data_IF_096084991177
#
_entry.id   IF_096084991177
#
_cell.length_a   1.000
_cell.length_b   1.000
_cell.length_c   1.000
_cell.angle_alpha   90.00
_cell.angle_beta   90.00
_cell.angle_gamma   90.00
#
_symmetry.space_group_name_H-M   'P 1'
#
loop_
_entity.id
_entity.type
_entity.pdbx_description
1 polymer ?
#
# COMPACT_ATOMS: atom_id res chain seq x y z
N UNK A 1 6.74 16.64 7.31
CA UNK A 1 6.68 15.46 6.03
C UNK A 1 5.91 14.76 6.05
N UNK A 2 4.64 13.93 5.84
CA UNK A 2 4.18 13.11 5.60
C UNK A 2 4.35 11.92 4.99
N UNK A 3 4.62 10.69 5.36
CA UNK A 3 5.37 9.32 5.32
C UNK A 3 4.42 8.39 5.18
N UNK A 4 4.28 7.70 4.39
CA UNK A 4 3.83 6.36 4.36
C UNK A 4 2.80 5.81 2.78
N UNK A 5 2.52 4.42 3.15
CA UNK A 5 2.39 3.80 1.98
C UNK A 5 1.50 4.74 0.93
N UNK A 6 1.37 4.32 -0.39
CA UNK A 6 0.04 4.59 -1.25
C UNK A 6 -0.87 4.37 -0.66
N UNK A 7 -1.94 5.52 -0.85
CA UNK A 7 -3.75 5.18 -0.48
C UNK A 7 -3.45 5.69 1.12
N UNK A 8 -3.21 5.90 2.01
CA UNK A 8 -2.99 5.79 3.40
C UNK A 8 -3.54 7.48 3.35
N UNK A 9 -4.07 8.14 2.93
CA UNK A 9 -4.87 9.49 2.77
C UNK A 9 -3.89 10.69 3.14
N UNK A 10 -2.49 10.71 2.73
CA UNK A 10 -1.70 11.55 3.03
C UNK A 10 -1.92 13.25 2.61
N UNK A 11 -2.54 13.24 1.09
CA UNK A 11 -2.98 14.34 0.75
C UNK A 11 -4.02 14.95 0.99
N UNK A 12 -5.18 14.15 1.54
CA UNK A 12 -6.66 14.41 2.43
C UNK A 12 -6.46 15.22 3.25
N UNK A 13 -5.05 14.40 4.68
CA UNK A 13 -5.10 14.30 5.73
C UNK A 13 -4.74 15.80 5.70
N UNK A 14 -3.16 16.04 4.56
CA UNK A 14 -3.20 17.68 4.16
C UNK A 14 -4.34 18.99 3.69
N UNK A 15 -5.34 18.33 3.34
CA UNK A 15 -6.42 19.17 2.80
C UNK A 15 -7.17 19.55 4.14
N UNK A 16 -7.59 18.09 4.94
CA UNK A 16 -8.03 18.26 6.33
C UNK A 16 -7.57 19.46 7.26
N UNK A 17 -6.06 19.23 7.48
CA UNK A 17 -5.66 19.98 7.89
C UNK A 17 -5.43 21.52 7.76
N UNK A 18 -5.86 21.89 6.51
CA UNK A 18 -6.07 23.16 5.74
C UNK A 18 -7.38 23.78 6.56
N UNK A 19 -8.01 22.52 5.63
CA UNK A 19 -9.78 23.28 6.09
C UNK A 19 -9.82 23.17 7.56
N UNK A 20 -9.88 22.72 8.18
CA UNK A 20 -9.96 22.57 10.02
C UNK A 20 -9.43 24.06 10.25
N UNK A 21 -8.20 24.50 9.93
CA UNK A 21 -7.32 25.84 10.24
C UNK A 21 -8.23 27.09 9.18
N UNK A 22 -8.75 26.82 8.48
CA UNK A 22 -9.50 27.96 7.40
C UNK A 22 -8.49 28.80 6.99
N UNK A 23 -7.55 27.90 6.58
CA UNK A 23 -6.59 28.75 5.55
C UNK A 23 -6.10 28.83 4.26
N UNK A 24 -5.93 29.53 3.58
CA UNK A 24 -5.51 29.17 1.96
C UNK A 24 -4.64 28.07 1.49
N UNK A 25 -4.93 27.15 0.73
CA UNK A 25 -3.88 25.56 0.36
C UNK A 25 -3.76 25.49 -0.75
N UNK A 26 -2.05 25.49 -0.74
CA UNK A 26 -1.22 26.00 -2.14
C UNK A 26 -0.99 24.12 -2.24
N UNK A 27 -1.52 23.31 -3.35
CA UNK A 27 -1.63 22.22 -3.95
C UNK A 27 -0.62 21.86 -5.30
N UNK A 28 0.86 21.02 -4.70
CA UNK A 28 1.38 20.77 -5.84
C UNK A 28 1.90 19.28 -6.16
N UNK A 29 1.97 18.81 -6.94
CA UNK A 29 3.24 17.68 -7.38
C UNK A 29 4.33 17.69 -7.48
N UNK A 30 5.44 16.89 -7.12
CA UNK A 30 6.26 17.15 -7.24
C UNK A 30 6.79 16.87 -8.63
N UNK A 31 6.04 15.91 -9.28
CA UNK A 31 6.07 15.81 -10.94
C UNK A 31 5.98 17.38 -11.65
N UNK A 32 5.06 17.95 -11.08
CA UNK A 32 4.94 19.44 -12.47
C UNK A 32 6.02 20.28 -11.91
N UNK A 33 6.97 19.81 -11.17
CA UNK A 33 8.23 20.51 -10.91
C UNK A 33 9.30 20.19 -12.15
N UNK A 34 9.31 18.70 -12.75
CA UNK A 34 9.98 18.46 -13.67
C UNK A 34 9.30 18.33 -14.94
N UNK A 35 10.10 19.30 -15.85
CA UNK A 35 9.96 19.72 -17.01
C UNK A 35 10.78 19.36 -18.15
N UNK A 36 10.32 19.47 -19.22
CA UNK A 36 11.42 19.29 -20.41
C UNK A 36 12.77 20.26 -20.45
N UNK A 37 12.13 21.31 -20.11
CA UNK A 37 12.96 22.73 -20.18
C UNK A 37 13.38 23.22 -18.74
N UNK A 38 14.69 23.90 -19.24
CA UNK A 38 15.65 23.86 -18.04
C UNK A 38 15.55 25.12 -16.97
N UNK A 39 14.97 25.30 -15.79
CA UNK A 39 14.70 26.57 -15.25
C UNK A 39 13.14 26.56 -14.92
N UNK A 40 12.27 26.02 -15.64
CA UNK A 40 10.85 26.10 -15.52
C UNK A 40 10.53 25.36 -13.85
N UNK A 41 10.30 24.46 -13.91
CA UNK A 41 10.96 23.53 -12.23
C UNK A 41 11.11 24.76 -10.94
N UNK A 42 12.28 25.38 -11.39
CA UNK A 42 12.65 26.34 -10.21
C UNK A 42 11.85 27.76 -10.16
N UNK A 43 11.26 28.35 -11.57
CA UNK A 43 10.50 29.25 -11.60
C UNK A 43 9.10 29.02 -10.87
N UNK A 44 8.63 27.69 -11.16
CA UNK A 44 7.06 27.14 -10.20
C UNK A 44 7.07 27.10 -8.87
N UNK A 45 8.36 26.74 -8.65
CA UNK A 45 8.70 26.62 -7.17
C UNK A 45 8.51 28.35 -6.43
N UNK A 46 9.22 29.39 -6.54
CA UNK A 46 9.42 30.91 -6.36
C UNK A 46 8.20 31.86 -6.53
N UNK A 47 7.14 31.15 -8.16
CA UNK A 47 6.34 31.47 -7.90
C UNK A 47 5.30 30.84 -6.87
N UNK A 48 5.24 29.69 -6.60
CA UNK A 48 4.65 29.32 -5.31
C UNK A 48 4.59 29.54 -3.88
N UNK A 49 5.70 30.10 -3.65
CA UNK A 49 5.80 30.57 -2.43
C UNK A 49 5.48 31.87 -2.38
N UNK A 50 6.28 32.56 -3.86
CA UNK A 50 5.41 34.17 -3.05
C UNK A 50 3.90 34.28 -3.35
N UNK A 51 3.13 33.40 -4.09
CA UNK A 51 1.38 33.26 -3.78
C UNK A 51 1.04 32.72 -2.55
N UNK A 52 2.06 32.36 -1.85
CA UNK A 52 1.75 31.92 -0.05
C UNK A 52 1.66 32.40 0.50
N UNK A 53 3.07 33.63 0.43
CA UNK A 53 3.89 35.05 1.46
C UNK A 53 2.63 35.96 1.06
N UNK A 54 2.10 35.84 0.00
CA UNK A 54 0.99 37.19 -0.37
C UNK A 54 -0.52 36.93 0.40
N UNK A 55 -0.79 35.59 0.51
CA UNK A 55 -1.96 35.27 1.34
C UNK A 55 -1.79 34.50 2.51
N UNK A 56 -0.57 34.91 3.40
CA UNK A 56 -0.84 34.49 5.00
C UNK A 56 -1.91 34.74 5.75
N UNK A 57 -2.02 34.05 6.88
CA UNK A 57 -1.27 32.68 6.81
C UNK A 57 -2.29 31.54 5.54
N UNK A 58 -1.25 30.40 5.33
CA UNK A 58 -1.30 29.48 4.37
C UNK A 58 -0.55 28.35 4.57
N UNK A 59 -1.02 27.07 3.58
CA UNK A 59 -0.47 25.90 3.90
C UNK A 59 0.18 25.96 2.25
N UNK A 60 1.49 25.16 2.11
CA UNK A 60 1.82 24.95 1.09
C UNK A 60 1.89 23.41 1.18
N UNK A 61 1.42 21.96 -0.10
CA UNK A 61 1.34 21.31 0.02
C UNK A 61 2.07 20.70 -1.09
N UNK A 62 3.64 19.97 -0.97
CA UNK A 62 3.96 19.47 -1.70
C UNK A 62 3.90 17.91 -1.95
N UNK A 63 3.24 17.32 -2.83
CA UNK A 63 2.80 15.87 -2.83
C UNK A 63 3.88 15.40 -3.73
N UNK A 64 3.99 14.04 -3.75
CA UNK A 64 5.37 13.06 -4.21
C UNK A 64 6.44 13.91 -4.46
N UNK A 65 7.15 14.16 -3.24
CA UNK A 65 7.85 14.89 -2.70
C UNK A 65 9.10 14.36 -3.37
N UNK A 66 9.51 13.32 -3.61
CA UNK A 66 10.57 12.14 -4.00
C UNK A 66 10.80 12.66 -5.98
N UNK A 67 9.57 13.03 -6.40
CA UNK A 67 9.73 13.14 -7.74
C UNK A 67 11.05 14.31 -8.33
N UNK A 68 11.20 15.32 -7.13
CA UNK A 68 12.67 16.27 -7.28
C UNK A 68 13.39 16.11 -6.38
N UNK A 69 12.88 15.20 -4.87
CA UNK A 69 13.77 15.11 -3.97
C UNK A 69 14.71 14.26 -3.84
N UNK A 70 14.68 12.93 -5.17
CA UNK A 70 16.01 11.91 -4.61
C UNK A 70 17.56 12.49 -4.74
N UNK A 71 17.84 11.31 -3.84
CA UNK A 71 19.62 11.67 -3.63
C UNK A 71 19.99 11.37 -4.57
N UNK A 72 21.31 12.01 -5.08
CA UNK A 72 22.54 12.29 -5.80
C UNK A 72 22.93 11.01 -6.25
N UNK A 73 22.92 9.49 -5.56
CA UNK A 73 23.99 8.67 -5.74
C UNK A 73 23.74 7.91 -6.94
N UNK A 74 22.78 8.15 -7.82
CA UNK A 74 22.08 7.37 -9.15
C UNK A 74 23.48 8.21 -9.79
N UNK A 75 24.21 7.55 -10.27
CA UNK A 75 25.32 7.56 -11.65
C UNK A 75 24.81 7.56 -13.30
N UNK A 76 23.59 7.90 -13.29
CA UNK A 76 23.32 8.00 -14.54
C UNK A 76 22.78 9.79 -14.66
N UNK A 77 23.47 10.23 -15.85
CA UNK A 77 23.71 11.68 -16.32
C UNK A 77 22.18 11.68 -16.77
N UNK A 78 21.81 13.31 -16.65
CA UNK A 78 20.59 13.94 -17.18
C UNK A 78 19.33 14.28 -16.08
N UNK A 79 20.09 15.05 -14.65
CA UNK A 79 19.44 15.41 -13.60
C UNK A 79 19.45 16.63 -13.62
N UNK A 80 20.22 17.81 -14.34
CA UNK A 80 20.50 19.13 -13.88
C UNK A 80 19.49 19.85 -13.74
N UNK A 81 18.36 20.05 -14.03
CA UNK A 81 17.08 20.51 -14.19
C UNK A 81 16.30 20.19 -12.68
N UNK A 82 16.75 18.62 -12.47
CA UNK A 82 15.81 18.43 -11.08
C UNK A 82 16.71 18.95 -9.90
N UNK A 83 17.93 18.73 -10.32
CA UNK A 83 18.99 19.58 -8.85
C UNK A 83 18.81 20.72 -8.96
N UNK A 84 18.61 21.37 -10.00
CA UNK A 84 18.23 23.04 -9.76
C UNK A 84 16.64 23.26 -9.26
N UNK A 85 15.78 22.49 -9.52
CA UNK A 85 14.98 22.40 -8.98
C UNK A 85 14.98 22.20 -7.18
N UNK A 86 15.40 21.73 -7.04
CA UNK A 86 15.47 20.61 -5.66
C UNK A 86 16.56 21.91 -4.97
N UNK A 87 17.37 22.70 -5.43
CA UNK A 87 18.00 23.02 -4.94
C UNK A 87 17.50 25.13 -4.45
N UNK A 88 16.50 25.07 -5.98
CA UNK A 88 15.87 26.41 -5.37
C UNK A 88 14.64 26.37 -4.23
N UNK A 89 14.09 25.04 -4.22
CA UNK A 89 13.12 24.85 -3.03
C UNK A 89 13.79 24.07 -1.76
N UNK A 90 15.27 24.35 -1.28
CA UNK A 90 15.96 24.19 -0.35
C UNK A 90 16.03 25.88 -0.29
N UNK A 91 16.62 26.41 -1.32
CA UNK A 91 16.86 28.14 -0.81
C UNK A 91 15.31 29.21 -0.71
N UNK A 92 14.25 28.24 -1.15
CA UNK A 92 13.03 28.92 -0.47
C UNK A 92 12.33 29.09 0.56
N UNK A 93 12.93 27.71 1.39
CA UNK A 93 12.34 26.98 2.27
C UNK A 93 13.29 27.62 3.36
N UNK A 94 14.66 27.74 2.93
CA UNK A 94 15.34 28.36 4.12
C UNK A 94 15.60 29.78 4.46
N UNK A 95 14.63 30.71 3.12
CA UNK A 95 14.74 32.23 2.83
C UNK A 95 13.30 32.12 3.68
N UNK A 96 12.65 31.38 3.99
CA UNK A 96 11.23 31.80 4.39
C UNK A 96 11.25 31.85 5.76
N UNK A 97 10.18 33.10 5.81
CA UNK A 97 10.22 33.55 7.19
C UNK A 97 9.06 33.33 7.69
N UNK A 98 9.71 32.31 8.95
CA UNK A 98 8.21 31.52 9.99
C UNK A 98 7.52 32.53 10.57
N UNK A 99 7.64 33.69 10.46
CA UNK A 99 7.05 34.49 11.35
C UNK A 99 5.89 35.17 10.14
N UNK A 100 5.96 34.77 9.27
CA UNK A 100 4.94 35.10 8.32
C UNK A 100 3.52 34.03 8.09
N UNK A 101 3.44 33.49 9.50
CA UNK A 101 2.39 32.39 9.20
C UNK A 101 2.82 30.67 8.23
N UNK A 102 3.11 30.79 7.51
CA UNK A 102 2.96 29.65 6.20
C UNK A 102 3.81 28.40 6.66
N UNK A 103 3.00 27.53 6.29
CA UNK A 103 3.47 26.03 7.10
C UNK A 103 3.68 25.32 5.57
N UNK A 104 4.96 24.55 6.02
CA UNK A 104 5.12 23.99 4.72
C UNK A 104 4.90 22.26 4.70
N UNK A 105 3.94 21.72 4.36
CA UNK A 105 3.66 20.22 4.11
C UNK A 105 4.42 19.69 2.76
N UNK A 106 4.95 18.30 3.06
CA UNK A 106 5.70 17.40 2.02
C UNK A 106 4.71 15.68 2.59
N UNK A 107 4.43 15.49 1.14
CA UNK A 107 4.28 13.74 1.48
C UNK A 107 5.00 13.25 0.50
N UNK A 108 5.67 11.45 0.78
CA UNK A 108 6.08 10.80 -0.16
C UNK A 108 5.93 9.55 0.19
N UNK A 109 5.95 8.81 -0.44
CA UNK A 109 6.19 7.13 -0.59
C UNK A 109 7.14 6.41 -0.18
N UNK A 110 7.96 7.23 -0.41
CA UNK A 110 9.43 6.81 -0.49
C UNK A 110 10.76 7.59 0.41
N UNK A 111 10.43 7.64 1.75
CA UNK A 111 11.10 8.48 2.18
C UNK A 111 12.97 8.05 2.34
N UNK A 112 13.03 6.79 1.80
CA UNK A 112 14.47 6.15 1.75
C UNK A 112 15.31 6.82 0.36
N UNK A 113 14.90 7.05 -0.21
CA UNK A 113 15.39 8.11 -1.30
C UNK A 113 15.70 9.37 -1.60
N UNK A 114 14.82 10.16 -0.60
CA UNK A 114 15.63 11.92 -0.16
C UNK A 114 16.58 12.21 -0.05
N UNK A 115 16.81 12.72 -0.75
CA UNK A 115 17.91 13.99 -0.16
C UNK A 115 18.04 14.07 1.07
N UNK A 116 19.01 13.86 1.82
CA UNK A 116 19.85 14.16 2.84
C UNK A 116 19.28 15.88 3.62
N UNK A 117 19.33 16.50 2.39
CA UNK A 117 19.07 18.05 2.36
C UNK A 117 17.88 18.76 3.04
N UNK A 118 16.71 17.58 2.61
CA UNK A 118 15.89 18.02 2.69
C UNK A 118 15.50 17.95 4.37
N UNK A 119 15.75 17.08 4.85
CA UNK A 119 15.60 16.19 5.94
C UNK A 119 15.85 17.05 7.32
N UNK A 120 17.26 17.87 7.13
CA UNK A 120 17.50 18.53 8.14
C UNK A 120 16.75 19.65 8.79
N UNK A 121 17.35 20.06 10.45
CA UNK A 121 16.58 21.23 11.32
C UNK A 121 16.33 22.13 10.21
N UNK A 122 15.45 23.18 10.32
CA UNK A 122 14.56 24.07 9.86
C UNK A 122 13.78 23.88 8.22
N UNK A 123 14.02 22.40 7.99
CA UNK A 123 13.69 22.08 6.56
C UNK A 123 12.02 21.31 6.55
N UNK A 124 11.85 19.39 6.61
CA UNK A 124 11.13 19.04 6.81
C UNK A 124 11.59 17.90 8.13
N UNK A 125 11.81 18.63 9.29
CA UNK A 125 12.53 18.10 10.55
C UNK A 125 11.58 17.26 10.82
N UNK A 126 10.10 17.53 11.18
CA UNK A 126 9.11 16.80 11.59
C UNK A 126 8.52 15.63 10.56
N UNK A 127 8.61 14.48 10.79
CA UNK A 127 8.43 13.23 9.88
C UNK A 127 7.17 12.58 10.39
N UNK A 128 5.62 12.81 10.44
CA UNK A 128 4.68 11.71 10.23
C UNK A 128 4.84 10.93 9.65
N UNK A 129 4.43 9.48 10.14
CA UNK A 129 4.06 8.20 9.86
C UNK A 129 2.56 8.29 9.72
N UNK A 130 1.68 8.00 8.49
CA UNK A 130 0.68 7.70 8.41
C UNK A 130 0.67 6.42 7.73
N UNK A 131 0.41 5.16 8.72
CA UNK A 131 0.09 3.87 8.75
C UNK A 131 -0.95 3.81 8.27
N UNK A 132 -0.82 2.46 7.18
CA UNK A 132 -2.25 1.90 7.35
C UNK A 132 -3.53 1.88 8.15
N UNK A 133 -4.74 1.80 8.29
CA UNK A 133 -6.07 1.53 9.15
C UNK A 133 -6.02 0.65 9.87
N UNK A 134 -6.03 0.38 11.13
CA UNK A 134 -6.34 -0.59 11.80
C UNK A 134 -7.88 -1.27 11.78
N UNK A 135 -7.94 -2.10 12.33
CA UNK A 135 -9.15 -2.50 12.24
C UNK A 135 -10.94 -1.15 12.13
N UNK A 136 -10.57 -0.49 13.58
CA UNK A 136 -11.38 0.74 13.84
C UNK A 136 -11.41 1.68 12.59
N UNK A 137 -10.23 2.00 11.96
CA UNK A 137 -9.61 2.70 11.30
C UNK A 137 -10.20 2.57 10.44
N UNK A 138 -10.35 0.97 9.48
CA UNK A 138 -10.96 0.88 8.00
C UNK A 138 -12.63 1.08 8.24
N UNK A 139 -12.79 -0.01 9.60
CA UNK A 139 -14.74 0.74 9.67
C UNK A 139 -14.98 1.95 9.92
N UNK A 140 -14.25 2.83 10.43
CA UNK A 140 -14.51 4.01 10.17
C UNK A 140 -14.77 4.82 8.59
N UNK A 141 -13.23 4.17 8.21
CA UNK A 141 -13.02 4.17 6.86
C UNK A 141 -14.75 3.75 5.40
N UNK A 142 -14.96 3.17 6.17
CA UNK A 142 -16.15 2.18 5.53
C UNK A 142 -17.00 2.95 5.49
N UNK A 143 -17.47 3.09 6.13
CA UNK A 143 -18.48 4.38 7.07
C UNK A 143 -18.39 5.86 6.51
N UNK A 144 -17.43 6.64 6.40
CA UNK A 144 -17.20 7.39 5.54
C UNK A 144 -17.73 7.47 3.69
N UNK A 145 -17.30 6.85 3.43
CA UNK A 145 -16.99 6.24 1.83
C UNK A 145 -18.56 5.78 1.53
N UNK A 146 -19.28 5.08 2.56
CA UNK A 146 -20.79 4.60 2.28
C UNK A 146 -21.86 5.82 2.62
N UNK A 147 -21.57 6.91 3.50
CA UNK A 147 -22.45 7.28 3.59
C UNK A 147 -23.53 8.03 2.64
N UNK A 148 -23.07 8.17 1.36
CA UNK A 148 -23.78 8.77 -0.04
C UNK A 148 -24.62 7.42 -0.81
N UNK A 149 -24.33 6.28 -0.09
CA UNK A 149 -24.81 5.07 -0.82
C UNK A 149 -25.82 4.25 0.42
N UNK A 150 -26.78 3.83 -0.42
CA UNK A 150 -28.07 2.66 -0.11
C UNK A 150 -27.53 2.12 0.12
N UNK A 151 -27.31 1.71 1.59
CA UNK A 151 -26.94 0.11 2.25
C UNK A 151 -28.05 -0.53 2.80
N UNK A 152 -28.28 -2.46 2.23
CA UNK A 152 -29.32 -3.22 2.36
C UNK A 152 -29.29 -3.52 3.93
N UNK A 153 -30.37 -3.94 4.67
CA UNK A 153 -30.54 -4.15 5.57
C UNK A 153 -29.46 -5.57 6.47
N UNK A 154 -28.78 -6.05 5.35
CA UNK A 154 -28.10 -7.33 5.56
C UNK A 154 -26.75 -6.70 5.81
N UNK A 155 -26.17 -5.60 5.79
CA UNK A 155 -24.45 -5.08 5.53
C UNK A 155 -24.08 -4.85 7.29
N UNK A 156 -23.69 -5.61 7.20
CA UNK A 156 -22.67 -5.76 8.26
C UNK A 156 -20.86 -4.84 7.98
N UNK A 157 -20.88 -3.80 8.32
CA UNK A 157 -19.54 -3.08 7.83
C UNK A 157 -18.11 -3.42 8.61
N UNK A 158 -18.64 -4.45 9.97
CA UNK A 158 -17.60 -4.63 10.61
C UNK A 158 -16.74 -5.80 10.19
N UNK A 159 -17.64 -7.06 9.45
CA UNK A 159 -17.30 -8.24 8.98
C UNK A 159 -16.68 -7.61 7.66
N UNK A 160 -16.80 -6.64 6.86
CA UNK A 160 -16.14 -6.13 5.49
C UNK A 160 -14.90 -5.47 6.57
N UNK A 161 -14.76 -4.49 7.41
CA UNK A 161 -13.47 -4.52 7.97
C UNK A 161 -12.21 -5.10 8.63
N UNK A 162 -13.04 -6.67 9.27
CA UNK A 162 -12.60 -7.43 8.93
C UNK A 162 -11.86 -8.42 8.36
N UNK A 163 -12.99 -8.69 6.84
CA UNK A 163 -12.40 -9.41 6.08
C UNK A 163 -11.20 -8.37 5.03
N UNK A 164 -10.81 -6.90 5.32
CA UNK A 164 -10.08 -6.03 4.67
C UNK A 164 -9.16 -5.69 5.37
N UNK A 165 -8.70 -6.73 6.22
CA UNK A 165 -7.56 -6.77 6.97
C UNK A 165 -5.58 -6.56 5.90
N UNK A 166 -4.91 -5.27 6.07
CA UNK A 166 -4.08 -4.71 5.09
C UNK A 166 -4.47 -3.68 4.21
N UNK A 167 -6.03 -3.51 3.69
CA UNK A 167 -6.13 -2.68 3.17
C UNK A 167 -6.04 -1.43 3.41
N UNK A 168 -5.67 0.05 2.32
CA UNK A 168 -5.61 1.42 2.34
C UNK A 168 -6.83 2.14 2.11
N UNK A 169 -7.01 3.12 2.33
CA UNK A 169 -8.06 4.09 2.66
C UNK A 169 -8.56 4.31 1.24
N UNK A 170 -7.58 3.99 -0.14
CA UNK A 170 -8.26 3.85 -0.91
C UNK A 170 -8.62 2.78 -1.70
N UNK A 171 -7.91 1.63 -0.95
CA UNK A 171 -8.45 0.37 -1.25
C UNK A 171 -10.09 0.09 -0.69
N UNK A 172 -10.56 1.29 0.13
CA UNK A 172 -11.56 0.95 0.72
C UNK A 172 -12.91 1.80 -0.01
N UNK A 173 -12.31 2.66 -0.27
CA UNK A 173 -12.71 3.83 -1.66
C UNK A 173 -13.11 2.83 -2.69
N UNK A 174 -12.43 2.51 -2.81
CA UNK A 174 -12.65 1.59 -4.82
C UNK A 174 -13.84 0.08 -4.54
N UNK A 175 -13.44 -0.52 -3.13
CA UNK A 175 -14.13 -1.53 -2.73
C UNK A 175 -15.73 -0.55 -3.02
N UNK A 176 -16.00 0.33 -1.74
CA UNK A 176 -17.58 0.96 -2.12
C UNK A 176 -17.94 1.29 -3.39
N UNK A 177 -17.16 1.55 -4.01
CA UNK A 177 -17.46 2.00 -5.32
C UNK A 177 -17.84 0.95 -6.30
N UNK A 178 -17.07 -0.21 -6.40
CA UNK A 178 -17.04 -1.07 -7.23
C UNK A 178 -18.37 -2.13 -6.66
N UNK A 179 -18.77 -1.86 -5.28
CA UNK A 179 -19.86 -2.71 -4.81
C UNK A 179 -21.58 -1.89 -5.14
N UNK A 180 -20.96 -0.75 -5.12
CA UNK A 180 -22.37 0.25 -5.64
C UNK A 180 -22.74 0.17 -7.13
N UNK A 181 -21.31 -0.16 -8.45
CA UNK A 181 -21.40 -0.30 -10.02
C UNK A 181 -22.07 -2.15 -10.03
N UNK A 182 -21.46 -2.96 -9.08
CA UNK A 182 -22.45 -4.39 -8.77
C UNK A 182 -23.96 -4.69 -8.51
N UNK A 183 -24.27 -3.75 -7.64
CA UNK A 183 -25.64 -3.44 -7.05
C UNK A 183 -26.15 -2.83 -8.49
N UNK A 184 -26.02 -2.10 -9.31
CA UNK A 184 -26.54 -1.65 -10.41
C UNK A 184 -26.74 -2.15 -11.44
N UNK A 185 -25.66 -3.08 -11.36
CA UNK A 185 -25.29 -4.22 -12.53
C UNK A 185 -26.65 -5.36 -12.45
N UNK A 186 -26.46 -5.74 -11.67
CA UNK A 186 -27.78 -6.52 -11.05
C UNK A 186 -29.24 -5.98 -10.62
N UNK A 187 -29.61 -4.64 -11.21
CA UNK A 187 -30.96 -4.38 -10.86
C UNK A 187 -31.31 -3.81 -9.75
N UNK A 188 -30.74 -3.40 -8.46
CA UNK A 188 -30.91 -2.88 -7.33
C UNK A 188 -30.49 -1.96 -6.52
N UNK A 189 -31.29 -1.19 -6.60
CA UNK A 189 -30.99 0.36 -6.04
C UNK A 189 -30.28 0.10 -4.44
N UNK A 190 -29.81 -0.65 -3.76
CA UNK A 190 -28.66 -0.57 -2.70
C UNK A 190 -28.01 -1.83 -2.82
N UNK A 191 -27.06 -1.58 -2.01
CA UNK A 191 -25.85 -2.36 -1.95
C UNK A 191 -26.18 -3.54 -0.51
N UNK A 192 -25.95 -5.03 -0.78
CA UNK A 192 -25.73 -6.01 0.13
C UNK A 192 -24.66 -6.63 0.81
N UNK A 193 -24.58 -6.92 1.87
CA UNK A 193 -23.11 -7.81 2.13
C UNK A 193 -22.58 -8.67 0.65
N UNK A 194 -23.10 -8.97 0.03
CA UNK A 194 -22.21 -9.68 -1.00
C UNK A 194 -22.09 -8.84 -1.77
N UNK A 195 -22.21 -8.01 -1.89
CA UNK A 195 -21.54 -6.96 -3.24
C UNK A 195 -20.32 -6.61 -2.59
N UNK A 196 -20.44 -6.37 -1.41
CA UNK A 196 -19.10 -5.90 -0.93
C UNK A 196 -18.05 -6.72 -0.54
N UNK A 197 -18.57 -7.94 -0.04
CA UNK A 197 -17.48 -9.16 -0.42
C UNK A 197 -16.86 -9.56 -1.55
N UNK A 198 -18.07 -9.16 -2.68
CA UNK A 198 -17.27 -9.73 -3.95
C UNK A 198 -16.70 -8.43 -4.16
N UNK A 199 -16.78 -7.34 -4.63
CA UNK A 199 -16.14 -6.54 -4.69
C UNK A 199 -14.79 -5.86 -3.96
N UNK A 200 -14.40 -6.51 -2.79
CA UNK A 200 -13.12 -6.99 -1.92
C UNK A 200 -12.36 -7.79 -2.72
N UNK A 201 -13.14 -9.00 -3.25
CA UNK A 201 -12.51 -9.83 -4.09
C UNK A 201 -11.94 -9.68 -5.32
N UNK A 202 -12.72 -8.51 -6.60
CA UNK A 202 -12.34 -7.73 -7.27
C UNK A 202 -11.24 -6.95 -7.41
N UNK A 203 -10.96 -6.14 -5.88
CA UNK A 203 -10.00 -5.28 -5.83
C UNK A 203 -8.56 -6.19 -5.49
N UNK A 204 -8.99 -7.05 -4.95
CA UNK A 204 -7.56 -7.75 -4.35
C UNK A 204 -7.35 -8.75 -5.92
N UNK A 205 -8.23 -9.51 -6.35
CA UNK A 205 -7.10 -10.35 -6.82
C UNK A 205 -7.72 -9.44 -8.75
N UNK A 206 -8.03 -8.98 -8.76
CA UNK A 206 -8.61 -7.96 -9.97
C UNK A 206 -10.46 -8.92 -10.25
N UNK A 207 -10.72 -8.27 -11.89
CA UNK A 207 -11.72 -8.92 -12.14
C UNK A 207 -11.59 -10.14 -12.92
N UNK A 208 -12.33 -10.86 -12.81
CA UNK A 208 -12.41 -12.07 -13.87
C UNK A 208 -12.16 -11.72 -15.00
N UNK A 209 -11.12 -13.16 -15.57
CA UNK A 209 -10.73 -13.25 -16.55
C UNK A 209 -11.78 -14.60 -17.84
N UNK A 210 -12.67 -13.52 -18.53
CA UNK A 210 -13.73 -14.39 -18.90
C UNK A 210 -13.25 -14.76 -20.76
N UNK A 211 -12.26 -14.58 -21.12
CA UNK A 211 -11.28 -15.23 -21.95
C UNK A 211 -10.41 -16.21 -21.81
N UNK A 212 -10.18 -16.03 -20.89
CA UNK A 212 -8.56 -17.52 -20.53
C UNK A 212 -9.40 -18.59 -20.29
N UNK A 213 -9.26 -19.77 -21.40
CA UNK A 213 -9.70 -21.21 -21.51
C UNK A 213 -8.36 -22.25 -20.78
N UNK A 214 -8.95 -22.74 -19.63
CA UNK A 214 -7.97 -23.40 -18.90
C UNK A 214 -7.88 -24.76 -19.73
N UNK A 215 -7.37 -25.66 -20.30
CA UNK A 215 -7.07 -27.35 -20.20
C UNK A 215 -7.98 -28.07 -19.22
N UNK A 216 -8.48 -28.86 -19.47
CA UNK A 216 -8.95 -29.85 -18.23
C UNK A 216 -7.71 -30.13 -17.41
N UNK A 217 -6.65 -30.76 -18.01
CA UNK A 217 -5.62 -31.29 -17.32
C UNK A 217 -4.86 -29.72 -16.67
N UNK A 218 -5.33 -27.66 -16.71
CA UNK A 218 -4.24 -27.14 -16.25
C UNK A 218 -5.93 -26.93 -15.06
N UNK A 219 -6.90 -26.96 -15.30
CA UNK A 219 -8.03 -27.00 -14.22
C UNK A 219 -7.78 -27.64 -13.35
N UNK A 220 -7.17 -29.32 -13.58
CA UNK A 220 -6.81 -30.19 -12.75
C UNK A 220 -6.14 -29.95 -11.56
N UNK A 221 -4.54 -29.23 -12.30
CA UNK A 221 -3.37 -28.90 -11.67
C UNK A 221 -3.67 -27.78 -11.04
N UNK A 222 -4.78 -26.60 -10.95
CA UNK A 222 -4.96 -25.77 -10.45
C UNK A 222 -5.37 -25.95 -9.15
N UNK A 223 -6.76 -27.06 -9.77
CA UNK A 223 -7.83 -26.85 -8.15
C UNK A 223 -7.01 -28.05 -7.63
N UNK A 224 -5.75 -28.89 -7.20
CA UNK A 224 -5.10 -29.50 -6.45
C UNK A 224 -4.13 -28.54 -6.03
N UNK A 225 -3.53 -27.72 -6.69
CA UNK A 225 -3.13 -26.62 -5.65
C UNK A 225 -3.60 -25.93 -5.15
N UNK A 226 -4.59 -25.35 -5.42
CA UNK A 226 -5.81 -23.93 -4.20
C UNK A 226 -5.75 -24.82 -3.17
N UNK A 227 -6.45 -26.26 -3.39
CA UNK A 227 -6.90 -27.26 -2.92
C UNK A 227 -5.86 -27.78 -1.34
N UNK A 228 -4.52 -27.60 -2.00
CA UNK A 228 -3.47 -27.58 -1.37
C UNK A 228 -3.00 -26.58 -0.28
N UNK A 229 -3.44 -25.64 -0.89
CA UNK A 229 -2.81 -24.78 0.24
C UNK A 229 -4.18 -24.54 1.56
N UNK A 230 -5.38 -24.52 0.76
CA UNK A 230 -6.12 -24.88 1.83
C UNK A 230 -6.36 -26.12 2.80
N UNK A 231 -5.63 -27.14 2.38
CA UNK A 231 -6.24 -28.20 3.61
C UNK A 231 -4.44 -28.27 3.98
N UNK A 232 -3.76 -27.47 4.26
CA UNK A 232 -2.59 -27.44 4.82
C UNK A 232 -2.69 -26.60 5.70
N UNK A 233 -3.28 -25.37 5.37
CA UNK A 233 -4.39 -24.50 6.30
C UNK A 233 -5.01 -24.88 7.13
N UNK A 234 -6.02 -25.41 6.94
CA UNK A 234 -7.04 -26.37 7.61
C UNK A 234 -6.13 -27.05 8.96
N UNK A 235 -5.53 -28.20 8.24
CA UNK A 235 -4.94 -28.45 9.29
C UNK A 235 -3.76 -28.38 10.29
N UNK A 236 -3.53 -27.01 10.27
CA UNK A 236 -2.52 -26.18 10.98
C UNK A 236 -3.22 -25.55 12.17
N UNK A 237 -2.70 -25.88 13.32
CA UNK A 237 -2.94 -25.22 14.43
C UNK A 237 -1.84 -23.53 14.10
N UNK A 238 -2.50 -22.54 14.67
CA UNK A 238 -2.50 -20.81 14.30
C UNK A 238 -2.70 -20.76 13.53
N UNK A 239 -3.36 -21.73 12.01
CA UNK A 239 -3.07 -20.90 11.14
C UNK A 239 -4.55 -20.05 10.63
N UNK A 240 -5.10 -19.77 9.73
CA UNK A 240 -6.31 -18.47 9.77
C UNK A 240 -7.27 -19.15 8.48
N UNK A 241 -8.41 -19.05 9.41
CA UNK A 241 -9.08 -19.54 8.47
C UNK A 241 -9.48 -19.67 7.04
N UNK A 242 -9.62 -20.70 6.47
CA UNK A 242 -10.10 -20.38 4.62
C UNK A 242 -11.46 -20.08 4.45
N UNK A 243 -11.73 -18.88 3.84
CA UNK A 243 -12.97 -18.34 3.72
C UNK A 243 -13.42 -18.50 1.93
N UNK A 244 -12.70 -18.89 0.99
CA UNK A 244 -12.50 -19.32 -0.38
C UNK A 244 -11.66 -19.67 -0.51
N UNK A 245 -11.98 -20.77 -2.07
CA UNK A 245 -11.54 -21.39 -2.79
C UNK A 245 -11.92 -21.17 -4.10
N UNK A 246 -10.92 -20.31 -4.82
CA UNK A 246 -11.22 -20.20 -6.79
C UNK A 246 -10.28 -20.87 -7.66
N UNK A 247 -10.38 -21.37 -8.81
CA UNK A 247 -10.05 -21.82 -9.75
C UNK A 247 -10.17 -20.96 -11.06
N UNK A 248 -11.09 -20.11 -10.69
CA UNK A 248 -11.72 -19.28 -11.96
C UNK A 248 -10.37 -17.85 -12.24
N UNK A 249 -9.42 -18.22 -13.31
CA UNK A 249 -8.53 -16.73 -13.52
C UNK A 249 -8.60 -15.59 -13.66
N UNK A 250 -8.07 -14.81 -13.19
CA UNK A 250 -7.97 -13.50 -12.44
C UNK A 250 -7.18 -12.41 -13.31
N UNK A 251 -7.47 -11.04 -13.29
CA UNK A 251 -6.70 -10.09 -14.18
C UNK A 251 -5.35 -9.73 -13.44
N UNK A 252 -5.36 -10.11 -12.59
CA UNK A 252 -4.09 -10.05 -11.70
C UNK A 252 -3.23 -10.92 -12.39
N UNK A 253 -3.50 -11.93 -13.36
CA UNK A 253 -2.48 -13.01 -13.73
C UNK A 253 -2.44 -14.46 -12.60
N UNK A 254 -3.35 -14.63 -11.29
CA UNK A 254 -3.65 -15.78 -10.71
C UNK A 254 -4.95 -16.66 -11.82
N UNK A 255 -4.52 -17.87 -11.80
CA UNK A 255 -5.36 -19.03 -12.12
C UNK A 255 -6.15 -19.25 -11.48
N UNK A 256 -5.86 -19.36 -9.93
CA UNK A 256 -6.85 -19.20 -8.67
C UNK A 256 -6.20 -18.62 -7.86
N UNK A 257 -7.03 -18.80 -6.53
CA UNK A 257 -6.52 -18.50 -5.18
C UNK A 257 -7.28 -19.05 -4.30
N UNK A 258 -6.65 -19.16 -3.27
CA UNK A 258 -7.17 -19.17 -2.21
C UNK A 258 -7.29 -18.37 -0.62
N UNK A 259 -8.19 -17.66 -0.32
CA UNK A 259 -8.50 -16.74 0.59
C UNK A 259 -8.55 -17.08 1.49
N UNK A 260 -8.14 -16.25 2.83
CA UNK A 260 -7.55 -16.27 4.23
C UNK A 260 -7.58 -15.37 4.92
N UNK A 261 -8.83 -15.30 5.92
CA UNK A 261 -9.23 -14.23 6.40
C UNK A 261 -9.12 -14.43 7.42
N UNK A 262 -7.94 -13.08 8.45
CA UNK A 262 -7.71 -13.01 9.78
C UNK A 262 -8.92 -12.71 10.73
N UNK A 263 -9.13 -13.72 11.77
CA UNK A 263 -10.19 -13.37 12.69
C UNK A 263 -10.07 -12.11 13.30
N UNK A 264 -8.65 -12.04 13.58
CA UNK A 264 -7.91 -11.22 14.67
C UNK A 264 -7.01 -9.99 13.79
N UNK A 265 -6.78 -9.17 14.06
CA UNK A 265 -5.35 -8.43 13.70
C UNK A 265 -4.15 -8.73 14.96
N UNK A 266 -3.58 -9.14 14.49
CA UNK A 266 -1.87 -9.76 15.48
C UNK A 266 -0.86 -8.89 14.90
N UNK A 267 0.04 -8.21 15.74
CA UNK A 267 1.25 -7.06 15.35
C UNK A 267 2.60 -7.83 15.65
N UNK A 268 2.19 -9.15 16.38
CA UNK A 268 3.56 -10.36 16.80
C UNK A 268 3.07 -11.39 16.07
N UNK A 269 3.83 -12.25 15.20
CA UNK A 269 3.84 -13.69 14.83
C UNK A 269 5.03 -14.23 15.84
N UNK A 270 4.68 -15.32 15.72
CA UNK A 270 5.50 -16.24 16.61
C UNK A 270 6.27 -17.02 15.63
N UNK A 271 7.39 -17.66 15.86
CA UNK A 271 8.32 -18.50 14.85
C UNK A 271 7.00 -19.40 14.37
N UNK A 272 6.56 -20.28 15.57
CA UNK A 272 5.49 -21.52 14.80
C UNK A 272 4.62 -20.73 13.91
N UNK A 273 3.84 -19.60 14.29
CA UNK A 273 3.33 -19.27 13.22
C UNK A 273 3.74 -18.56 11.93
N UNK A 274 4.76 -18.41 11.62
CA UNK A 274 5.49 -18.13 10.51
C UNK A 274 5.47 -19.16 9.51
N UNK A 275 6.37 -20.39 10.58
CA UNK A 275 6.34 -21.69 9.67
C UNK A 275 5.67 -21.98 9.75
N UNK A 276 3.59 -21.97 10.16
CA UNK A 276 2.61 -22.36 9.73
C UNK A 276 2.40 -21.66 8.20
N UNK A 277 2.50 -20.60 7.86
CA UNK A 277 2.67 -19.75 6.98
C UNK A 277 3.51 -20.35 5.57
N UNK A 278 4.75 -20.79 6.26
CA UNK A 278 5.73 -20.97 5.38
C UNK A 278 5.00 -22.33 4.32
N UNK A 279 4.62 -23.44 5.51
CA UNK A 279 3.88 -24.59 5.03
C UNK A 279 2.79 -24.26 4.18
N UNK A 280 2.12 -23.68 4.67
CA UNK A 280 0.96 -22.86 3.42
C UNK A 280 1.07 -22.79 2.09
N UNK A 281 2.31 -21.86 2.51
CA UNK A 281 2.35 -20.92 1.03
C UNK A 281 2.96 -22.47 -0.03
N UNK A 282 3.78 -23.46 0.78
CA UNK A 282 4.60 -24.21 -0.13
C UNK A 282 3.54 -25.93 -0.10
N UNK A 283 2.11 -25.84 0.25
CA UNK A 283 1.25 -26.53 0.18
C UNK A 283 0.58 -26.91 -1.62
N UNK A 284 0.30 -25.97 -2.06
CA UNK A 284 -0.22 -25.84 -3.53
C UNK A 284 0.94 -26.62 -4.16
N UNK A 285 2.19 -26.41 -4.08
CA UNK A 285 3.68 -26.70 -4.74
C UNK A 285 3.68 -28.39 -4.42
N UNK A 286 3.31 -28.47 -3.28
CA UNK A 286 3.34 -30.42 -2.48
C UNK A 286 2.43 -30.89 -3.29
N UNK A 287 1.39 -30.06 -3.42
CA UNK A 287 -0.12 -31.13 -3.30
C UNK A 287 -0.09 -30.98 -5.63
N UNK A 288 0.54 -30.56 -6.09
CA UNK A 288 1.24 -30.86 -7.44
C UNK A 288 2.35 -32.02 -7.52
N UNK A 289 3.18 -31.79 -7.01
CA UNK A 289 3.85 -32.91 -6.91
C UNK A 289 3.53 -34.19 -6.19
N UNK A 290 2.58 -34.30 -5.05
CA UNK A 290 1.91 -35.28 -4.79
C UNK A 290 0.89 -36.13 -5.60
N UNK A 291 0.75 -35.72 -6.29
CA UNK A 291 -0.25 -35.88 -7.03
C UNK A 291 -0.08 -36.24 -8.87
N UNK A 292 0.54 -35.25 -9.52
CA UNK A 292 1.01 -35.46 -10.34
C UNK A 292 2.53 -35.56 -10.94
N UNK A 293 3.16 -35.77 -10.12
CA UNK A 293 4.42 -36.02 -10.28
C UNK A 293 5.12 -34.97 -10.99
N UNK A 294 4.43 -33.87 -11.14
CA UNK A 294 4.83 -32.52 -11.65
C UNK A 294 5.52 -31.32 -10.59
N UNK A 295 5.93 -30.42 -11.74
CA UNK A 295 6.27 -29.21 -11.20
C UNK A 295 5.82 -28.06 -11.82
N UNK A 296 5.15 -27.14 -11.84
CA UNK A 296 4.73 -26.39 -12.72
C UNK A 296 5.16 -24.75 -12.29
N UNK A 297 4.95 -23.96 -13.19
CA UNK A 297 5.36 -22.31 -12.87
C UNK A 297 4.14 -21.77 -12.18
N UNK A 298 3.30 -22.37 -12.04
CA UNK A 298 2.15 -21.64 -11.52
C UNK A 298 2.70 -21.52 -9.51
N UNK A 299 3.61 -22.50 -9.01
CA UNK A 299 3.29 -21.84 -7.66
C UNK A 299 4.75 -20.61 -7.56
N UNK A 300 5.16 -19.92 -9.17
CA UNK A 300 6.49 -18.95 -8.74
C UNK A 300 5.99 -18.16 -7.64
N UNK A 301 4.90 -17.66 -7.68
CA UNK A 301 4.30 -16.56 -6.19
C UNK A 301 4.90 -17.19 -4.90
N UNK A 302 4.11 -17.87 -4.85
CA UNK A 302 4.21 -18.85 -3.19
C UNK A 302 5.01 -18.44 -3.11
N UNK A 303 6.60 -19.68 -3.89
CA UNK A 303 7.82 -19.64 -3.54
C UNK A 303 8.90 -18.52 -3.20
N UNK A 304 8.47 -17.22 -4.11
CA UNK A 304 9.17 -15.94 -3.57
C UNK A 304 8.64 -15.49 -2.40
N UNK A 305 7.12 -15.64 -2.15
CA UNK A 305 7.06 -14.84 -0.70
C UNK A 305 7.57 -16.46 0.15
N UNK A 306 7.64 -17.56 0.13
CA UNK A 306 8.19 -18.42 1.18
C UNK A 306 9.56 -17.75 1.06
N UNK A 307 10.27 -17.87 -0.20
CA UNK A 307 11.80 -17.32 0.34
C UNK A 307 11.80 -16.35 0.79
N UNK A 308 11.04 -14.68 0.59
CA UNK A 308 11.35 -13.56 1.83
C UNK A 308 10.90 -13.68 3.09
N UNK A 309 10.13 -14.56 3.30
CA UNK A 309 9.00 -14.62 4.66
C UNK A 309 10.17 -15.81 5.24
N UNK A 310 11.15 -16.52 4.88
CA UNK A 310 12.11 -17.42 5.09
C UNK A 310 13.42 -16.75 5.52
N UNK A 311 13.69 -15.95 4.55
CA UNK A 311 15.06 -14.50 4.74
C UNK A 311 14.49 -13.59 5.91
N UNK A 312 13.71 -13.34 5.94
CA UNK A 312 13.32 -12.66 7.00
C UNK A 312 13.27 -13.38 8.21
N UNK A 313 12.41 -14.44 8.38
CA UNK A 313 12.70 -15.26 9.95
C UNK A 313 14.39 -15.72 10.55
N UNK A 314 15.27 -15.78 9.42
CA UNK A 314 16.83 -15.91 9.45
C UNK A 314 17.44 -14.39 9.79
N UNK A 315 17.26 -13.02 8.73
CA UNK A 315 18.06 -12.62 8.84
C UNK A 315 17.82 -11.41 9.63
N UNK A 316 16.37 -10.78 10.01
CA UNK A 316 15.82 -9.88 10.82
C UNK A 316 15.56 -10.19 12.04
N UNK A 317 14.72 -11.25 12.08
CA UNK A 317 13.98 -11.45 13.52
C UNK A 317 14.41 -12.70 14.34
N UNK A 318 16.00 -12.70 13.96
CA UNK A 318 16.70 -14.19 14.85
C UNK A 318 16.54 -15.12 15.17
N UNK A 319 15.45 -15.77 14.54
CA UNK A 319 14.07 -17.12 14.10
C UNK A 319 15.12 -18.38 13.96
N UNK A 320 16.72 -18.27 13.72
CA UNK A 320 17.26 -19.27 13.20
C UNK A 320 18.14 -19.64 14.72
N UNK A 321 17.42 -21.30 14.44
CA UNK A 321 18.80 -21.85 15.74
C UNK A 321 19.96 -21.72 15.36
N UNK A 322 20.26 -22.26 14.15
CA UNK A 322 21.93 -21.92 13.71
C UNK A 322 22.72 -20.72 13.85
N UNK A 323 22.15 -19.10 13.57
CA UNK A 323 22.58 -18.32 13.60
C UNK A 323 22.13 -17.54 15.09
N UNK A 324 21.41 -17.97 15.92
CA UNK A 324 21.06 -17.22 17.05
C UNK A 324 20.36 -16.34 16.88
N UNK A 325 20.48 -15.06 17.41
CA UNK A 325 19.97 -13.89 17.85
C UNK A 325 20.75 -12.61 17.47
N UNK A 326 20.98 -12.57 15.94
CA UNK A 326 21.93 -11.92 15.09
C UNK A 326 21.16 -11.29 14.42
N UNK A 327 21.10 -10.13 13.96
CA UNK A 327 20.39 -9.45 12.78
C UNK A 327 21.51 -9.75 11.75
N UNK A 328 21.29 -10.28 10.50
CA UNK A 328 22.34 -10.52 9.49
C UNK A 328 22.24 -9.45 8.18
N UNK A 329 21.02 -8.64 8.53
CA UNK A 329 20.50 -7.15 7.77
C UNK A 329 20.37 -6.00 8.56
N UNK A 330 20.63 -5.02 7.97
CA UNK A 330 20.48 -3.89 9.06
C UNK A 330 19.16 -3.38 8.01
N UNK A 331 17.93 -3.63 8.40
CA UNK A 331 17.05 -2.87 8.37
C UNK A 331 16.41 -2.00 8.84
N UNK A 332 17.41 -0.73 9.14
CA UNK A 332 16.63 0.73 9.50
C UNK A 332 15.48 0.88 9.09
N UNK A 333 14.44 1.15 9.57
CA UNK A 333 13.10 1.55 9.59
C UNK A 333 12.95 2.15 8.54
N UNK A 334 12.26 2.21 7.56
CA UNK A 334 12.47 2.35 6.10
C UNK A 334 11.51 3.89 6.14
N UNK A 335 10.63 4.28 6.95
CA UNK A 335 10.04 5.45 7.23
C UNK A 335 10.72 6.06 7.66
N UNK A 336 11.84 6.06 8.65
CA UNK A 336 12.46 6.92 10.12
C UNK A 336 13.99 7.10 9.81
N UNK A 337 14.50 6.07 9.37
CA UNK A 337 15.93 6.17 9.05
C UNK A 337 16.41 6.19 7.62
N UNK A 338 16.85 7.36 7.34
CA UNK A 338 17.14 7.69 5.77
C UNK A 338 18.24 7.07 5.18
N UNK A 339 18.64 5.95 6.07
CA UNK A 339 20.10 5.49 5.74
C UNK A 339 20.44 3.79 5.73
N UNK A 340 20.22 3.24 4.61
CA UNK A 340 20.57 1.81 4.11
C UNK A 340 22.35 2.18 4.26
#
# INVERSE_FOLDING_TARGET
MLVGSPGTGKTLLAKAVAGEANVPFFSIAGSDFVEMFVGVGASRVRDLFQQAAKQAPAIIFIDEIDAIGKSRDSKFGGNDEREQTLNQLLSEIDGFDSSKGVVILAATNRPEILDKALLRAGRFDRRIIVDRPNLAGRYQTLRVHTRNIKLAEDVDLNKIAQATAGAVGADLANLVNEAALRAVRHGRKAVNQEDLLVSFEVVIAGTEKKGTVLTDMEKRIVSYHEVGHALVAALQKHSQPVSKITIVPHTSGALGYTMQTPEEEKYLNSKDELLVELRTLLGGRAAEYVVFGTKTTGAANDIERATDLARKMVMQYGMSDRFGLMALSNTGNQYLDGSA
#
